data_IF_170941371255
#
_entry.id   IF_170941371255
#
_cell.length_a   1.000
_cell.length_b   1.000
_cell.length_c   1.000
_cell.angle_alpha   90.00
_cell.angle_beta   90.00
_cell.angle_gamma   90.00
#
_symmetry.space_group_name_H-M   'P 1'
#
loop_
_entity.id
_entity.type
_entity.pdbx_description
1 polymer ?
#
# COMPACT_ATOMS: atom_id res chain seq x y z
N UNK A 1 -6.87 -7.36 10.76
CA UNK A 1 -5.85 -6.77 9.64
C UNK A 1 -4.74 -6.65 8.83
N UNK A 2 -3.60 -6.21 9.59
CA UNK A 2 -2.76 -5.99 9.93
C UNK A 2 -1.70 -7.06 8.97
N UNK A 3 -1.92 -8.34 9.64
CA UNK A 3 -1.34 -9.28 9.03
C UNK A 3 -1.66 -9.89 7.20
N UNK A 4 -2.62 -9.26 6.91
CA UNK A 4 -3.15 -9.38 5.84
C UNK A 4 -2.65 -8.95 4.74
N UNK A 5 -2.28 -7.66 5.26
CA UNK A 5 -1.99 -6.34 4.37
C UNK A 5 -0.29 -6.64 4.12
N UNK A 6 0.01 -7.30 5.27
CA UNK A 6 1.64 -7.80 5.26
C UNK A 6 1.82 -8.72 4.35
N UNK A 7 1.13 -9.81 4.53
CA UNK A 7 0.93 -11.24 3.20
C UNK A 7 0.98 -10.64 1.53
N UNK A 8 -0.08 -9.35 1.29
CA UNK A 8 -0.35 -8.83 -0.19
C UNK A 8 1.50 -8.02 -0.36
N UNK A 9 1.71 -7.66 0.71
CA UNK A 9 3.24 -6.39 0.28
C UNK A 9 4.06 -7.18 -0.09
N UNK A 10 4.18 -8.34 0.64
CA UNK A 10 5.54 -9.82 0.71
C UNK A 10 5.63 -10.10 -0.55
N UNK A 11 3.86 -10.68 -1.68
CA UNK A 11 4.20 -10.93 -2.78
C UNK A 11 4.26 -10.24 -3.38
N UNK A 12 4.05 -8.84 -3.74
CA UNK A 12 4.27 -7.47 -4.50
C UNK A 12 5.39 -6.98 -4.45
N UNK A 13 6.58 -7.61 -3.38
CA UNK A 13 8.09 -7.47 -3.16
C UNK A 13 8.50 -8.19 -4.31
N UNK A 14 8.26 -9.46 -4.69
CA UNK A 14 8.83 -9.99 -6.00
C UNK A 14 8.86 -9.21 -6.87
N UNK A 15 9.99 -9.33 -7.48
CA UNK A 15 10.41 -8.32 -8.65
C UNK A 15 10.13 -8.87 -10.15
N UNK A 16 9.07 -8.04 -10.73
CA UNK A 16 8.56 -8.67 -11.62
C UNK A 16 9.44 -7.89 -13.17
N UNK A 17 10.63 -8.38 -13.43
CA UNK A 17 11.91 -8.69 -14.41
C UNK A 17 11.20 -9.46 -15.68
N UNK A 18 12.00 -9.45 -16.92
CA UNK A 18 11.84 -9.86 -17.54
C UNK A 18 13.26 -11.46 -17.70
N UNK A 19 14.35 -10.93 -16.72
CA UNK A 19 15.04 -11.66 -16.31
C UNK A 19 15.52 -12.56 -15.24
N UNK A 20 13.81 -12.32 -14.73
CA UNK A 20 13.12 -12.67 -13.07
C UNK A 20 13.91 -13.92 -12.65
N UNK A 21 14.78 -14.40 -11.86
CA UNK A 21 15.31 -16.40 -11.90
C UNK A 21 13.99 -16.43 -11.22
N UNK A 22 13.39 -15.95 -10.39
CA UNK A 22 12.23 -16.20 -9.43
C UNK A 22 11.22 -16.71 -9.84
N UNK A 23 10.13 -16.13 -11.26
CA UNK A 23 9.56 -16.39 -12.39
C UNK A 23 9.89 -17.63 -12.75
N UNK A 24 10.70 -17.42 -13.60
CA UNK A 24 11.82 -18.89 -14.43
C UNK A 24 11.62 -19.86 -13.68
N UNK A 25 11.81 -19.99 -12.42
CA UNK A 25 12.11 -20.98 -11.29
C UNK A 25 10.76 -21.95 -11.58
N UNK A 26 9.83 -20.76 -10.87
CA UNK A 26 8.56 -21.47 -11.05
C UNK A 26 7.47 -21.69 -12.44
N UNK A 27 8.39 -21.55 -13.65
CA UNK A 27 8.01 -21.66 -14.87
C UNK A 27 6.68 -20.61 -15.42
N UNK A 28 6.63 -19.96 -14.84
CA UNK A 28 6.09 -18.69 -14.89
C UNK A 28 5.98 -17.59 -15.74
N UNK A 29 5.69 -17.35 -17.13
CA UNK A 29 5.87 -16.67 -17.91
C UNK A 29 6.01 -15.19 -17.56
N UNK A 30 6.55 -14.36 -18.05
CA UNK A 30 6.88 -12.62 -17.39
C UNK A 30 5.64 -11.88 -17.94
N UNK A 31 4.24 -12.22 -18.96
CA UNK A 31 3.25 -11.49 -19.48
C UNK A 31 2.03 -12.39 -17.86
N UNK A 32 2.31 -13.38 -17.47
CA UNK A 32 1.23 -13.96 -15.75
C UNK A 32 2.10 -12.98 -15.12
N UNK A 33 3.78 -12.99 -15.32
CA UNK A 33 4.09 -12.13 -13.48
C UNK A 33 3.71 -10.69 -13.30
N UNK A 34 3.00 -9.99 -14.81
CA UNK A 34 2.52 -8.95 -15.00
C UNK A 34 1.79 -8.92 -14.28
N UNK A 35 0.65 -9.92 -14.58
CA UNK A 35 -0.43 -9.90 -14.81
C UNK A 35 -1.08 -9.77 -12.43
N UNK A 36 -0.04 -11.06 -12.23
CA UNK A 36 -0.29 -11.42 -10.77
C UNK A 36 0.08 -10.43 -9.91
N UNK A 37 1.61 -9.75 -10.45
CA UNK A 37 1.42 -8.44 -9.74
C UNK A 37 0.59 -7.47 -9.47
N UNK A 38 -0.11 -6.73 -10.68
CA UNK A 38 -0.88 -5.89 -11.38
C UNK A 38 -2.41 -6.07 -10.10
N UNK A 39 -3.12 -7.65 -9.96
CA UNK A 39 -3.76 -8.00 -9.55
C UNK A 39 -3.38 -7.97 -7.79
N UNK A 40 -2.53 -8.55 -7.77
CA UNK A 40 -1.82 -8.72 -6.04
C UNK A 40 -1.95 -6.70 -5.83
N UNK A 41 -1.46 -5.68 -6.41
CA UNK A 41 -1.28 -4.62 -5.80
C UNK A 41 -2.67 -3.99 -6.42
N UNK A 42 -3.86 -4.08 -6.75
CA UNK A 42 -5.29 -3.55 -6.85
C UNK A 42 -5.68 -4.16 -5.37
N UNK A 43 -5.26 -5.33 -5.20
CA UNK A 43 -5.87 -6.09 -3.43
C UNK A 43 -5.33 -5.31 -2.70
N UNK A 44 -3.89 -5.51 -2.62
CA UNK A 44 -3.41 -4.95 -1.24
C UNK A 44 -3.56 -3.38 -1.58
N UNK A 45 -4.35 -2.59 -2.10
CA UNK A 45 -4.70 -1.08 -2.39
C UNK A 45 -5.89 -1.16 -1.71
N UNK A 46 -6.55 -2.13 -1.92
CA UNK A 46 -8.27 -2.22 -1.95
C UNK A 46 -8.24 -2.24 -0.18
N UNK A 47 -7.45 -3.47 0.37
CA UNK A 47 -7.23 -3.91 1.73
C UNK A 47 -7.10 -2.67 2.52
N UNK A 48 -5.72 -1.81 1.87
CA UNK A 48 -5.11 -1.09 2.46
C UNK A 48 -6.29 0.09 2.78
N UNK A 49 -7.04 0.37 1.92
CA UNK A 49 -8.17 1.85 2.06
C UNK A 49 -9.22 1.38 2.70
N UNK A 50 -9.67 0.03 2.87
CA UNK A 50 -10.36 -0.50 3.91
C UNK A 50 -10.13 -0.30 5.31
N UNK A 51 -8.62 -0.68 5.78
CA UNK A 51 -8.70 -0.72 6.73
C UNK A 51 -8.92 0.94 7.46
N UNK A 52 -8.02 1.52 6.55
CA UNK A 52 -7.86 2.79 7.39
C UNK A 52 -9.71 3.51 6.75
N UNK A 53 -10.03 3.42 6.18
CA UNK A 53 -11.84 3.48 5.97
C UNK A 53 -12.65 2.96 7.06
N UNK A 54 -12.23 1.51 7.46
CA UNK A 54 -12.65 0.86 8.69
C UNK A 54 -12.86 2.05 10.29
N UNK A 55 -11.41 2.08 9.86
CA UNK A 55 -10.63 2.74 11.43
C UNK A 55 -11.50 3.90 11.53
N UNK A 56 -11.41 4.96 10.84
CA UNK A 56 -11.71 6.16 10.87
C UNK A 56 -13.18 6.45 11.19
N UNK A 57 -14.35 5.16 10.86
CA UNK A 57 -15.64 4.94 10.36
C UNK A 57 -15.88 4.37 12.04
N UNK A 58 -15.22 3.90 12.45
CA UNK A 58 -15.30 2.94 13.86
C UNK A 58 -15.03 4.22 15.08
N UNK A 59 -13.98 5.48 14.69
CA UNK A 59 -14.05 6.04 15.74
C UNK A 59 -14.85 7.78 15.62
N UNK A 60 -15.38 7.97 14.61
CA UNK A 60 -16.64 8.63 14.23
C UNK A 60 -17.83 8.30 15.41
N UNK A 61 -18.00 6.99 14.63
CA UNK A 61 -19.33 6.32 15.38
C UNK A 61 -19.11 6.15 16.93
N UNK A 62 -17.78 5.64 17.50
CA UNK A 62 -17.73 5.36 19.37
C UNK A 62 -17.58 6.64 19.97
N UNK A 63 -16.72 7.78 19.35
CA UNK A 63 -15.87 9.22 20.15
C UNK A 63 -16.59 10.11 19.29
N UNK A 64 -17.22 10.08 18.29
CA UNK A 64 -17.36 11.19 17.45
C UNK A 64 -16.21 11.88 16.25
N UNK A 65 -16.12 12.64 15.50
CA UNK A 65 -15.62 13.63 15.18
C UNK A 65 -14.20 14.47 15.07
N UNK A 66 -14.26 14.81 16.23
CA UNK A 66 -13.34 15.56 17.67
C UNK A 66 -12.53 14.91 17.87
N UNK A 67 -12.83 13.23 18.35
CA UNK A 67 -11.50 12.27 18.45
C UNK A 67 -10.98 11.56 17.25
N UNK A 68 -11.86 11.18 16.47
CA UNK A 68 -11.19 10.60 15.04
C UNK A 68 -10.14 11.55 14.58
N UNK A 69 -10.35 12.97 14.43
CA UNK A 69 -9.89 14.15 13.94
C UNK A 69 -8.04 13.84 14.92
N UNK A 70 -8.10 14.06 16.30
CA UNK A 70 -7.39 14.30 17.24
C UNK A 70 -6.52 13.03 16.93
N UNK A 71 -6.77 11.73 17.07
CA UNK A 71 -6.15 10.53 17.26
C UNK A 71 -5.43 10.36 15.51
N UNK A 72 -6.06 10.73 14.38
CA UNK A 72 -5.26 10.86 13.54
C UNK A 72 -4.24 11.30 13.04
N UNK A 73 -4.06 12.76 13.85
CA UNK A 73 -2.98 13.86 13.88
C UNK A 73 -1.72 13.32 14.67
N UNK A 74 -2.28 12.81 16.50
CA UNK A 74 -1.51 12.68 17.25
C UNK A 74 -0.48 11.40 16.61
N UNK A 75 1.24 11.89 16.93
CA UNK A 75 1.93 11.09 16.92
C UNK A 75 2.43 10.60 18.22
N UNK A 76 2.23 9.26 18.32
CA UNK A 76 2.64 8.74 20.28
C UNK A 76 4.28 7.95 19.83
N UNK A 77 4.68 8.66 20.11
CA UNK A 77 6.48 8.01 20.43
C UNK A 77 6.62 7.36 21.09
N UNK A 78 7.20 6.02 21.34
CA UNK A 78 8.06 5.63 22.30
C UNK A 78 7.46 4.24 23.24
N UNK A 79 6.15 4.18 22.82
CA UNK A 79 5.35 2.94 23.78
C UNK A 79 4.53 1.75 23.61
N UNK A 80 4.80 1.09 22.15
CA UNK A 80 4.52 0.13 21.67
C UNK A 80 3.20 0.37 20.70
N UNK A 81 3.42 1.82 21.13
CA UNK A 81 1.50 2.06 19.91
C UNK A 81 1.61 2.42 18.56
N UNK A 82 0.43 1.89 18.06
CA UNK A 82 0.32 1.95 16.55
C UNK A 82 0.56 3.51 16.16
N UNK A 83 1.53 4.02 15.08
CA UNK A 83 1.39 5.23 14.54
C UNK A 83 0.66 5.93 13.51
N UNK A 84 -0.19 5.98 13.85
CA UNK A 84 -1.50 6.28 13.21
C UNK A 84 -0.68 7.49 12.27
N UNK A 85 0.03 8.79 11.82
CA UNK A 85 0.32 9.59 11.28
C UNK A 85 0.98 9.20 10.04
N UNK A 86 1.87 7.87 10.89
CA UNK A 86 2.56 7.26 9.43
C UNK A 86 1.46 6.26 8.74
N UNK A 87 0.64 5.40 9.02
CA UNK A 87 -0.68 5.25 8.25
C UNK A 87 -1.17 6.00 7.05
N UNK A 88 -1.14 7.27 7.71
CA UNK A 88 -1.48 8.39 6.64
C UNK A 88 -0.68 8.87 5.35
N UNK A 89 0.29 8.54 5.67
CA UNK A 89 1.64 9.08 4.96
C UNK A 89 1.75 7.60 4.24
N UNK A 90 2.05 6.41 4.68
CA UNK A 90 1.64 5.39 3.92
C UNK A 90 0.76 5.55 2.98
N UNK A 91 -0.04 5.85 2.96
CA UNK A 91 -1.52 6.05 2.24
C UNK A 91 -1.28 6.94 1.10
N UNK A 92 -0.77 7.97 1.25
CA UNK A 92 -0.89 9.45 0.93
C UNK A 92 0.35 9.10 -0.56
N UNK A 93 1.28 8.50 -0.32
CA UNK A 93 2.42 7.69 -1.31
C UNK A 93 1.59 6.42 -2.08
N UNK A 94 0.32 5.54 -1.49
CA UNK A 94 -0.18 4.76 -2.04
C UNK A 94 -0.65 4.89 -3.08
N UNK A 95 -1.79 6.30 -2.61
CA UNK A 95 -2.71 6.51 -3.66
C UNK A 95 -2.28 7.07 -5.05
N UNK A 96 -1.41 8.27 -5.68
CA UNK A 96 -1.06 8.33 -6.64
C UNK A 96 -0.34 7.00 -7.32
N UNK A 97 0.41 6.35 -6.92
CA UNK A 97 1.03 4.95 -7.41
C UNK A 97 -0.27 4.13 -7.74
N UNK A 98 -0.88 3.85 -7.09
CA UNK A 98 -2.49 2.76 -7.82
C UNK A 98 -2.73 3.88 -8.79
N UNK A 99 -3.33 5.24 -8.48
CA UNK A 99 -4.14 5.79 -9.85
C UNK A 99 -2.99 5.79 -11.05
N UNK A 100 -1.92 5.66 -10.93
CA UNK A 100 -0.91 5.90 -12.20
C UNK A 100 -0.58 3.90 -12.49
N UNK A 101 -0.96 3.14 -11.87
CA UNK A 101 -0.92 2.03 -12.04
C UNK A 101 -2.26 1.47 -13.40
N UNK A 102 -3.42 2.21 -12.92
CA UNK A 102 -4.28 2.22 -13.95
C UNK A 102 -4.11 1.84 -15.04
N UNK A 103 -4.87 0.88 -15.82
CA UNK A 103 -4.57 0.39 -17.48
C UNK A 103 -4.38 1.39 -18.37
N UNK A 104 -5.45 2.44 -18.11
CA UNK A 104 -5.73 3.69 -18.95
C UNK A 104 -4.73 4.44 -18.93
N UNK A 105 -4.44 4.75 -17.73
CA UNK A 105 -3.59 6.20 -17.25
C UNK A 105 -1.80 5.48 -17.35
N UNK A 106 -1.57 4.48 -16.90
CA UNK A 106 -0.24 3.59 -17.13
C UNK A 106 -0.07 4.07 -18.55
N UNK A 107 -0.83 3.49 -19.91
CA UNK A 107 -0.63 3.74 -21.12
C UNK A 107 -0.32 5.01 -21.73
N UNK A 108 -1.35 6.32 -21.54
CA UNK A 108 -1.23 7.91 -21.50
C UNK A 108 0.05 8.31 -21.02
N UNK A 109 0.71 8.03 -19.95
CA UNK A 109 1.36 8.57 -18.95
C UNK A 109 2.72 7.66 -18.55
N UNK A 110 2.81 6.53 -19.55
CA UNK A 110 3.89 5.82 -18.81
C UNK A 110 5.30 5.95 -18.23
N UNK A 111 5.81 7.69 -18.00
CA UNK A 111 6.68 8.22 -17.51
C UNK A 111 6.48 8.67 -16.23
N UNK A 112 5.31 9.01 -16.03
CA UNK A 112 4.70 8.88 -14.69
C UNK A 112 4.23 7.89 -14.04
N UNK A 113 3.61 6.69 -14.34
CA UNK A 113 3.59 5.59 -13.86
C UNK A 113 5.08 5.18 -13.14
N UNK A 114 5.83 5.21 -13.67
CA UNK A 114 7.32 4.77 -13.93
C UNK A 114 7.92 5.59 -12.72
N UNK A 115 7.52 7.38 -12.70
CA UNK A 115 8.15 7.72 -11.54
C UNK A 115 7.06 7.58 -9.88
N UNK A 116 6.19 7.40 -9.97
CA UNK A 116 5.12 7.41 -8.95
C UNK A 116 5.31 6.20 -8.20
N UNK A 117 5.55 4.98 -9.49
CA UNK A 117 5.83 3.46 -9.20
C UNK A 117 7.17 3.79 -7.51
N UNK A 118 7.99 4.53 -7.47
CA UNK A 118 9.46 4.70 -6.88
C UNK A 118 8.76 4.99 -5.01
N UNK A 119 7.15 5.85 -5.08
CA UNK A 119 6.69 5.57 -3.74
C UNK A 119 6.28 4.32 -3.24
N UNK A 120 6.63 3.38 -3.56
CA UNK A 120 6.57 2.21 -2.74
C UNK A 120 7.28 1.79 -1.95
N UNK A 121 8.70 2.81 -2.24
CA UNK A 121 9.56 2.77 -0.85
C UNK A 121 9.03 3.37 0.57
N UNK A 122 8.09 4.52 0.06
CA UNK A 122 7.53 5.51 1.00
C UNK A 122 6.47 4.62 1.79
N UNK A 123 5.81 3.65 0.83
CA UNK A 123 4.57 3.00 1.55
C UNK A 123 5.59 1.97 2.43
N UNK A 124 6.86 1.17 2.33
CA UNK A 124 7.24 0.32 3.33
C UNK A 124 7.68 1.20 4.16
N UNK A 125 7.94 2.09 4.35
CA UNK A 125 9.03 2.57 5.34
C UNK A 125 7.84 3.32 6.40
N UNK A 126 6.78 4.21 5.63
CA UNK A 126 5.80 4.44 6.68
C UNK A 126 4.98 3.54 7.10
N UNK A 127 4.80 2.42 6.51
CA UNK A 127 4.14 0.91 6.55
C UNK A 127 5.08 0.79 7.88
N UNK A 128 5.98 0.42 7.76
CA UNK A 128 6.61 -0.27 8.74
C UNK A 128 6.44 0.31 10.00
N UNK A 129 6.52 2.09 9.84
CA UNK A 129 6.70 2.96 11.19
C UNK A 129 5.38 2.87 12.06
N UNK A 130 4.50 2.87 11.23
CA UNK A 130 2.84 2.60 11.64
C UNK A 130 2.74 1.33 12.52
N UNK A 131 3.60 0.42 11.95
CA UNK A 131 3.32 -0.73 12.98
C UNK A 131 4.22 -1.20 13.78
N UNK A 132 5.28 -0.24 14.27
CA UNK A 132 6.55 -0.46 15.08
C UNK A 132 6.06 0.23 16.45
#
# INVERSE_FOLDING_TARGET
MGFVCSSHFAIILVPVSRDSKIWSAVGVPFERAVLYHAVAGHLAFATLFTHGFLFVAYWIWADGWSHAVRESIHVKAGDGTIDIPMGWMAAMCALPMWITSINYVRRRWYSLFKLSHWLFIGVFVFGAMHVS
#
